data_IF_751202245534
#
_entry.id   IF_751202245534
#
_cell.length_a   1.000
_cell.length_b   1.000
_cell.length_c   1.000
_cell.angle_alpha   90.00
_cell.angle_beta   90.00
_cell.angle_gamma   90.00
#
_symmetry.space_group_name_H-M   'P 1'
#
loop_
_entity.id
_entity.type
_entity.pdbx_description
1 polymer ?
#
# COMPACT_ATOMS: atom_id res chain seq x y z
N UNK A 1 -5.90 2.56 -13.53
CA UNK A 1 -4.36 2.49 -13.22
C UNK A 1 -3.39 2.30 -14.34
N UNK A 2 -3.43 1.12 -14.61
CA UNK A 2 -2.22 0.17 -15.38
C UNK A 2 -0.81 0.57 -15.30
N UNK A 3 -0.80 0.51 -13.97
CA UNK A 3 0.56 0.39 -13.16
C UNK A 3 1.80 -0.57 -13.69
N UNK A 4 2.87 -0.21 -14.18
CA UNK A 4 4.04 -1.21 -14.35
C UNK A 4 3.76 -2.51 -13.72
N UNK A 5 4.03 -4.05 -14.35
CA UNK A 5 4.04 -5.06 -13.48
C UNK A 5 5.42 -5.14 -13.17
N UNK A 6 6.26 -4.71 -12.46
CA UNK A 6 7.17 -4.80 -11.51
C UNK A 6 7.44 -5.23 -10.59
N UNK A 7 8.35 -5.54 -9.21
CA UNK A 7 8.39 -5.37 -8.08
C UNK A 7 8.88 -3.68 -7.42
N UNK A 8 7.84 -3.70 -6.58
CA UNK A 8 6.62 -4.34 -5.85
C UNK A 8 5.23 -4.62 -6.31
N UNK A 9 4.71 -4.12 -7.49
CA UNK A 9 3.41 -3.80 -7.88
C UNK A 9 2.90 -5.17 -8.30
N UNK A 10 4.01 -5.73 -9.20
CA UNK A 10 3.17 -7.22 -9.74
C UNK A 10 3.26 -8.00 -8.84
N UNK A 11 3.65 -8.36 -7.50
CA UNK A 11 3.31 -9.19 -6.94
C UNK A 11 1.90 -8.27 -5.72
N UNK A 12 1.48 -7.49 -5.96
CA UNK A 12 0.32 -6.55 -5.73
C UNK A 12 -0.69 -7.13 -6.45
N UNK A 13 -0.38 -6.98 -7.57
CA UNK A 13 -1.47 -7.13 -8.84
C UNK A 13 -1.45 -8.62 -8.70
N UNK A 14 -0.96 -9.66 -8.23
CA UNK A 14 -0.46 -11.23 -8.53
C UNK A 14 -1.56 -11.99 -7.68
N UNK A 15 -1.43 -10.84 -6.40
CA UNK A 15 -2.21 -11.55 -4.96
C UNK A 15 -3.48 -11.41 -5.12
N UNK A 16 -3.78 -9.96 -5.79
CA UNK A 16 -5.51 -9.13 -5.59
C UNK A 16 -6.16 -10.31 -6.29
N UNK A 17 -5.60 -10.80 -7.83
CA UNK A 17 -5.97 -11.40 -8.67
C UNK A 17 -6.26 -13.09 -8.04
N UNK A 18 -5.37 -13.47 -7.22
CA UNK A 18 -5.53 -14.84 -6.95
C UNK A 18 -6.83 -14.76 -6.35
N UNK A 19 -6.89 -13.89 -4.97
CA UNK A 19 -7.58 -13.41 -4.30
C UNK A 19 -9.21 -13.64 -4.70
N UNK A 20 -9.36 -12.90 -5.94
CA UNK A 20 -10.65 -12.70 -6.64
C UNK A 20 -11.21 -14.08 -7.50
N UNK A 21 -10.15 -14.99 -7.74
CA UNK A 21 -10.30 -16.22 -8.52
C UNK A 21 -10.52 -17.05 -7.25
N UNK A 22 -10.06 -17.25 -5.95
CA UNK A 22 -10.38 -18.23 -4.82
C UNK A 22 -11.04 -17.95 -3.95
N UNK A 23 -11.57 -16.21 -4.01
CA UNK A 23 -13.21 -16.28 -3.62
C UNK A 23 -14.20 -16.27 -4.15
N UNK A 24 -13.76 -16.59 -5.74
CA UNK A 24 -15.49 -16.82 -6.40
C UNK A 24 -15.55 -15.03 -7.07
N UNK A 25 -15.52 -14.21 -5.95
CA UNK A 25 -15.98 -12.75 -6.37
C UNK A 25 -14.96 -12.24 -6.56
N UNK A 26 -14.62 -11.06 -7.49
CA UNK A 26 -14.05 -9.81 -7.84
C UNK A 26 -13.92 -9.19 -6.56
N UNK A 27 -12.64 -8.85 -6.22
CA UNK A 27 -12.35 -7.87 -5.19
C UNK A 27 -13.74 -7.68 -3.59
N UNK A 28 -13.68 -9.26 -3.67
CA UNK A 28 -14.87 -9.80 -2.55
C UNK A 28 -13.77 -9.44 -1.16
N UNK A 29 -12.20 -9.68 -0.95
CA UNK A 29 -11.43 -8.64 -0.46
C UNK A 29 -10.60 -8.13 -0.28
N UNK A 30 -9.90 -6.65 -0.63
CA UNK A 30 -9.04 -6.08 -0.92
C UNK A 30 -7.89 -6.20 -0.11
N UNK A 31 -7.09 -6.55 -1.05
CA UNK A 31 -5.51 -6.58 -0.05
C UNK A 31 -5.09 -5.34 0.23
N UNK A 32 -4.18 -5.21 1.39
CA UNK A 32 -4.18 -3.94 2.09
C UNK A 32 -2.71 -3.15 1.31
N UNK A 33 -1.95 -3.76 0.39
CA UNK A 33 -1.29 -2.94 -0.26
C UNK A 33 -2.07 -2.81 -1.75
N UNK A 34 -3.06 -3.49 -2.28
CA UNK A 34 -4.27 -3.09 -3.15
C UNK A 34 -4.98 -1.90 -2.89
N UNK A 35 -5.32 -1.57 -1.61
CA UNK A 35 -6.08 -0.49 -1.33
C UNK A 35 -5.12 0.70 -1.08
N UNK A 36 -3.60 0.24 -0.48
CA UNK A 36 -2.85 1.41 -1.04
C UNK A 36 -2.43 2.12 -1.82
N UNK A 37 -2.42 1.18 -2.99
CA UNK A 37 -2.30 1.76 -4.43
C UNK A 37 -3.48 2.72 -4.87
N UNK A 38 -4.70 2.02 -4.19
CA UNK A 38 -5.73 2.91 -4.67
C UNK A 38 -6.42 4.13 -4.02
N UNK A 39 -5.57 4.35 -2.68
CA UNK A 39 -5.72 5.67 -1.78
C UNK A 39 -4.07 6.58 -2.22
N UNK A 40 -3.33 6.29 -3.41
CA UNK A 40 -2.23 6.26 -3.14
C UNK A 40 -1.15 6.84 -2.75
N UNK A 41 -0.78 5.63 -1.59
CA UNK A 41 -0.08 5.40 -0.62
C UNK A 41 1.25 5.41 -1.25
N UNK A 42 1.11 4.77 -2.50
CA UNK A 42 2.35 4.20 -3.92
C UNK A 42 2.65 4.81 -4.31
N UNK A 43 2.00 6.77 -4.81
CA UNK A 43 1.98 7.68 -5.28
C UNK A 43 1.19 7.28 -6.61
N UNK A 44 1.45 7.97 -8.09
CA UNK A 44 0.58 8.76 -8.97
C UNK A 44 0.68 6.90 -9.76
N UNK A 45 -0.91 6.73 -9.91
CA UNK A 45 -0.74 5.37 -10.99
C UNK A 45 -0.92 6.22 -12.24
N UNK A 46 -0.27 5.63 -13.48
CA UNK A 46 -0.27 6.06 -15.02
C UNK A 46 -1.17 6.59 -15.44
N UNK A 47 -2.66 5.72 -15.13
CA UNK A 47 -3.87 6.18 -15.38
C UNK A 47 -4.69 5.86 -14.27
N UNK A 48 -6.19 6.92 -14.35
CA UNK A 48 -7.05 6.70 -12.90
C UNK A 48 -7.08 5.18 -12.73
N UNK A 49 -7.32 5.21 -11.16
CA UNK A 49 -7.99 3.76 -10.99
C UNK A 49 -9.14 3.67 -11.13
N UNK A 50 -9.85 2.73 -10.63
CA UNK A 50 -11.58 1.99 -10.87
C UNK A 50 -11.89 3.25 -9.51
N UNK A 51 -13.00 4.13 -9.97
CA UNK A 51 -13.75 5.25 -8.73
C UNK A 51 -14.26 4.39 -8.00
N UNK A 52 -14.92 3.26 -8.40
CA UNK A 52 -15.98 2.45 -7.38
C UNK A 52 -14.69 1.59 -6.65
N UNK A 53 -14.53 0.95 -6.73
CA UNK A 53 -12.81 0.41 -5.74
C UNK A 53 -12.15 1.56 -4.88
N UNK A 54 -11.58 2.62 -5.65
CA UNK A 54 -11.32 3.67 -5.01
C UNK A 54 -11.91 4.65 -3.63
N UNK A 55 -13.27 4.66 -3.97
CA UNK A 55 -14.26 5.15 -2.98
C UNK A 55 -14.16 4.37 -1.94
N UNK A 56 -14.63 2.59 -2.05
CA UNK A 56 -14.69 2.27 -1.20
C UNK A 56 -13.68 1.21 -0.41
N UNK A 57 -12.15 1.92 -0.79
CA UNK A 57 -11.42 1.90 0.07
C UNK A 57 -11.14 3.28 1.63
N UNK A 58 -11.08 4.27 0.77
CA UNK A 58 -11.27 5.71 0.89
C UNK A 58 -12.16 6.10 2.04
N UNK A 59 -13.59 5.17 2.21
CA UNK A 59 -14.38 5.73 3.43
C UNK A 59 -14.73 6.67 3.21
N UNK A 60 -14.62 7.52 2.63
CA UNK A 60 -15.15 8.80 2.50
C UNK A 60 -13.44 10.01 2.43
N UNK A 61 -12.46 9.26 3.21
CA UNK A 61 -11.64 9.78 2.92
C UNK A 61 -11.26 10.64 1.62
N UNK A 62 -10.04 11.56 1.41
CA UNK A 62 -9.66 11.87 -0.07
C UNK A 62 -7.98 11.23 -0.12
N UNK A 63 -8.02 10.68 -1.52
CA UNK A 63 -7.03 10.24 -2.02
C UNK A 63 -5.70 11.42 -1.64
N UNK A 64 -4.39 10.57 -1.32
CA UNK A 64 -3.21 11.25 -1.22
C UNK A 64 -2.14 11.35 -2.83
N UNK A 65 -2.09 12.76 -2.80
CA UNK A 65 -2.00 12.87 -4.15
C UNK A 65 -0.62 13.86 -3.96
N UNK A 66 0.10 14.10 -2.74
CA UNK A 66 1.38 14.44 -2.64
C UNK A 66 2.28 13.22 -2.64
N UNK A 67 3.81 13.69 -2.80
CA UNK A 67 5.24 12.36 -2.99
C UNK A 67 4.53 11.88 -1.15
N UNK A 68 4.73 10.05 -1.23
CA UNK A 68 3.89 9.97 -0.17
C UNK A 68 5.35 9.91 0.98
N UNK A 69 6.40 9.77 0.78
CA UNK A 69 7.62 10.06 1.79
C UNK A 69 7.36 11.55 2.37
N UNK A 70 6.45 12.39 2.09
CA UNK A 70 6.20 13.81 2.69
C UNK A 70 5.27 13.72 4.03
N UNK A 71 4.85 12.60 3.88
CA UNK A 71 3.84 12.08 5.45
C UNK A 71 4.85 11.52 6.36
N UNK A 72 5.97 11.00 6.15
CA UNK A 72 6.71 10.14 6.91
C UNK A 72 7.74 11.59 7.63
N UNK A 73 8.00 11.11 8.83
CA UNK A 73 8.89 11.98 9.80
C UNK A 73 10.34 10.81 9.77
N UNK A 74 11.28 11.85 9.97
CA UNK A 74 12.59 11.33 10.33
C UNK A 74 12.52 10.39 11.00
N UNK A 75 13.17 8.76 10.57
CA UNK A 75 13.23 7.34 11.49
C UNK A 75 14.21 7.45 12.10
N UNK A 76 15.39 8.06 11.53
CA UNK A 76 17.15 7.27 11.72
C UNK A 76 17.14 7.02 13.51
N UNK A 77 17.17 8.29 13.61
CA UNK A 77 17.67 8.44 15.28
C UNK A 77 16.74 7.89 16.46
N UNK A 78 15.61 7.14 15.82
CA UNK A 78 14.45 6.37 16.74
C UNK A 78 14.89 5.22 16.65
N UNK A 79 14.93 4.36 15.38
CA UNK A 79 15.67 3.54 15.06
C UNK A 79 16.80 2.70 15.72
N UNK A 80 18.15 3.67 15.56
CA UNK A 80 19.70 3.55 16.32
C UNK A 80 18.84 3.59 17.79
N UNK A 81 17.82 4.31 18.69
CA UNK A 81 17.44 3.86 19.89
C UNK A 81 17.16 2.77 20.18
N UNK A 82 16.66 2.46 19.55
CA UNK A 82 15.28 1.13 19.78
C UNK A 82 16.31 -0.33 19.25
N UNK A 83 17.21 -0.29 18.33
CA UNK A 83 18.33 -1.49 18.12
C UNK A 83 19.10 -1.25 19.38
N UNK A 84 19.79 -0.24 19.61
CA UNK A 84 20.73 -0.19 21.33
C UNK A 84 20.07 -0.71 21.96
N UNK A 85 18.73 -0.36 22.68
CA UNK A 85 17.89 -0.62 23.57
C UNK A 85 18.02 -2.17 23.99
N UNK A 86 17.34 -2.61 22.29
CA UNK A 86 17.09 -4.52 21.96
C UNK A 86 18.24 -5.10 22.15
N UNK A 87 19.20 -4.96 21.70
CA UNK A 87 20.64 -5.52 22.19
C UNK A 87 21.28 -5.09 23.49
N UNK A 88 20.68 -4.52 24.55
CA UNK A 88 21.06 -4.47 25.54
C UNK A 88 20.05 -5.78 26.55
N UNK A 89 18.79 -5.66 26.04
CA UNK A 89 17.44 -6.30 26.40
C UNK A 89 17.82 -7.82 26.33
N UNK A 90 18.11 -8.36 25.40
CA UNK A 90 18.68 -10.09 24.69
C UNK A 90 19.81 -10.18 24.08
N UNK A 91 21.02 -9.35 24.44
CA UNK A 91 22.40 -9.77 24.07
C UNK A 91 22.66 -10.19 25.92
#
# INVERSE_FOLDING_TARGET
>A
GFIPLVTPTSQIVGTQAVLNVLTGERYKTIAKETAGILKGEYGRTPAPVNAALQARVLEGAEPVTCRPADLLKPELAQLEADVRRQAQEKG
#
